data_IF_317397705750
#
_entry.id   IF_317397705750
#
_cell.length_a   1.000
_cell.length_b   1.000
_cell.length_c   1.000
_cell.angle_alpha   90.00
_cell.angle_beta   90.00
_cell.angle_gamma   90.00
#
_symmetry.space_group_name_H-M   'P 1'
#
loop_
_entity.id
_entity.type
_entity.pdbx_description
1 polymer ?
#
# COMPACT_ATOMS: atom_id res chain seq x y z
N UNK A 1 -10.41 13.06 -4.45
CA UNK A 1 -11.34 12.57 -5.29
C UNK A 1 -12.87 13.12 -6.26
N UNK A 2 -13.09 14.50 -5.22
CA UNK A 2 -14.50 14.86 -5.61
C UNK A 2 -13.99 15.96 -6.96
N UNK A 3 -12.75 16.32 -6.64
CA UNK A 3 -12.18 17.72 -7.95
C UNK A 3 -12.04 16.44 -9.31
N UNK A 4 -11.49 15.31 -8.99
CA UNK A 4 -11.33 14.41 -10.45
C UNK A 4 -12.81 14.21 -10.86
N UNK A 5 -13.58 13.40 -9.72
CA UNK A 5 -15.11 13.41 -10.67
C UNK A 5 -15.43 14.64 -11.14
N UNK A 6 -15.98 15.34 -10.19
CA UNK A 6 -16.87 16.58 -10.70
C UNK A 6 -15.57 17.85 -11.76
N UNK A 7 -15.14 18.15 -11.23
CA UNK A 7 -14.59 18.85 -12.44
C UNK A 7 -13.76 18.48 -13.53
N UNK A 8 -12.80 17.43 -13.55
CA UNK A 8 -12.63 16.71 -14.69
C UNK A 8 -13.31 15.56 -14.90
N UNK A 9 -13.93 15.06 -14.52
CA UNK A 9 -15.20 13.80 -14.97
C UNK A 9 -16.49 14.18 -14.94
N UNK A 10 -16.49 15.71 -14.91
CA UNK A 10 -17.67 16.04 -15.09
C UNK A 10 -19.14 15.57 -14.87
N UNK A 11 -18.85 14.97 -13.60
CA UNK A 11 -19.66 14.13 -12.91
C UNK A 11 -20.77 15.28 -12.14
N UNK A 12 -22.28 15.25 -11.88
CA UNK A 12 -22.91 16.37 -11.30
C UNK A 12 -22.65 15.77 -9.73
N UNK A 13 -22.61 16.86 -8.72
CA UNK A 13 -21.69 16.83 -7.58
C UNK A 13 -22.65 16.45 -6.40
N UNK A 14 -24.15 15.98 -6.89
CA UNK A 14 -24.31 14.74 -5.94
C UNK A 14 -24.63 13.37 -5.87
N UNK A 15 -23.49 13.11 -7.79
CA UNK A 15 -23.08 11.65 -7.78
C UNK A 15 -21.33 11.84 -7.93
N UNK A 16 -21.32 13.09 -7.72
CA UNK A 16 -19.75 12.86 -7.09
C UNK A 16 -19.50 12.44 -5.99
N UNK A 17 -20.19 12.86 -4.77
CA UNK A 17 -20.49 12.25 -3.72
C UNK A 17 -21.23 11.33 -3.49
N UNK A 18 -21.91 10.65 -3.82
CA UNK A 18 -22.66 9.07 -3.97
C UNK A 18 -21.32 8.21 -4.67
N UNK A 19 -20.92 8.39 -4.97
CA UNK A 19 -19.66 7.85 -5.05
C UNK A 19 -18.41 7.67 -4.49
N UNK A 20 -17.84 8.80 -3.93
CA UNK A 20 -17.03 8.32 -2.58
C UNK A 20 -17.59 8.13 -1.28
N UNK A 21 -18.92 8.54 -1.31
CA UNK A 21 -19.15 7.54 -0.22
C UNK A 21 -19.26 6.21 0.13
N UNK A 22 -20.25 5.68 -1.60
CA UNK A 22 -19.68 4.58 -1.55
C UNK A 22 -18.24 3.21 -1.89
N UNK A 23 -17.14 4.07 -2.49
CA UNK A 23 -16.14 4.03 -2.36
C UNK A 23 -15.56 3.74 -0.84
N UNK A 24 -15.83 4.86 0.19
CA UNK A 24 -15.71 4.43 1.11
C UNK A 24 -16.24 3.63 1.89
N UNK A 25 -17.46 3.25 1.86
CA UNK A 25 -18.07 2.21 2.42
C UNK A 25 -17.49 0.55 2.35
N UNK A 26 -17.19 0.95 0.45
CA UNK A 26 -16.81 -0.64 0.22
C UNK A 26 -15.35 -1.22 1.02
N UNK A 27 -14.35 0.41 0.93
CA UNK A 27 -13.29 0.34 1.50
C UNK A 27 -13.22 -0.49 3.16
N UNK A 28 -14.22 0.43 3.98
CA UNK A 28 -14.48 -0.09 5.04
C UNK A 28 -15.01 -0.84 5.46
N UNK A 29 -15.59 -2.21 4.39
CA UNK A 29 -15.98 -3.23 4.88
C UNK A 29 -14.71 -4.28 5.11
N UNK A 30 -13.62 -4.11 4.22
CA UNK A 30 -12.15 -4.41 4.36
C UNK A 30 -12.11 -4.67 5.28
N UNK A 31 -11.91 -3.23 6.43
CA UNK A 31 -11.52 -3.29 7.97
C UNK A 31 -12.22 -3.79 8.71
N UNK A 32 -13.92 -3.35 8.35
CA UNK A 32 -14.66 -4.16 9.33
C UNK A 32 -14.61 -5.39 9.31
N UNK A 33 -14.91 -6.31 8.27
CA UNK A 33 -14.26 -7.66 7.85
C UNK A 33 -13.11 -8.45 8.63
N UNK A 34 -12.31 -7.63 8.38
CA UNK A 34 -10.58 -8.17 9.64
C UNK A 34 -11.47 -8.26 11.09
N UNK A 35 -11.54 -6.70 11.07
CA UNK A 35 -11.67 -6.75 12.53
C UNK A 35 -13.04 -7.82 13.19
N UNK A 36 -14.28 -7.90 12.40
CA UNK A 36 -15.36 -8.77 12.96
C UNK A 36 -14.32 -10.19 13.21
N UNK A 37 -14.36 -10.60 11.81
CA UNK A 37 -13.53 -12.02 12.08
C UNK A 37 -12.68 -12.34 12.96
N UNK A 38 -11.18 -11.40 13.25
CA UNK A 38 -10.69 -11.52 14.21
C UNK A 38 -11.04 -11.53 15.94
N UNK A 39 -12.57 -10.63 15.95
CA UNK A 39 -13.20 -10.63 17.37
C UNK A 39 -13.89 -12.27 17.01
N UNK A 40 -14.54 -12.43 15.96
CA UNK A 40 -15.26 -13.83 16.22
C UNK A 40 -14.65 -15.39 16.36
N UNK A 41 -13.44 -15.29 15.85
CA UNK A 41 -12.43 -16.66 16.18
C UNK A 41 -12.38 -17.03 17.65
N UNK A 42 -13.12 -18.30 18.50
CA UNK A 42 -12.94 -18.34 19.87
C UNK A 42 -11.16 -18.55 20.24
N UNK A 43 -10.13 -17.93 19.85
CA UNK A 43 -8.88 -18.01 20.45
C UNK A 43 -8.21 -16.87 21.25
N UNK A 44 -7.43 -17.02 21.98
CA UNK A 44 -6.88 -16.62 22.92
C UNK A 44 -6.41 -14.90 22.35
N UNK A 45 -6.76 -14.21 23.26
CA UNK A 45 -6.42 -12.45 23.01
C UNK A 45 -5.04 -12.11 22.22
N UNK A 46 -3.97 -12.94 22.52
CA UNK A 46 -2.26 -13.02 22.36
C UNK A 46 -2.71 -13.28 20.84
N UNK A 47 -3.21 -14.69 20.89
CA UNK A 47 -2.65 -15.57 19.19
C UNK A 47 -4.20 -14.39 18.19
N UNK A 48 -4.85 -13.93 18.66
CA UNK A 48 -5.71 -13.10 17.41
C UNK A 48 -4.96 -11.44 17.21
N UNK A 49 -4.63 -10.83 18.43
CA UNK A 49 -3.00 -9.90 17.91
C UNK A 49 -1.85 -9.95 16.95
N UNK A 50 -1.16 -11.15 17.38
CA UNK A 50 0.24 -11.76 16.69
C UNK A 50 0.19 -12.25 15.57
N UNK A 51 -1.51 -13.06 15.12
CA UNK A 51 -1.49 -13.91 14.36
C UNK A 51 -2.02 -13.75 13.54
N UNK A 52 -3.79 -13.79 14.04
CA UNK A 52 -4.80 -13.34 12.58
C UNK A 52 -4.59 -11.90 12.46
N UNK A 53 -4.73 -11.00 13.79
CA UNK A 53 -5.08 -9.55 13.04
C UNK A 53 -4.17 -9.55 11.61
N UNK A 54 -2.57 -10.12 11.76
CA UNK A 54 -1.86 -9.35 10.98
C UNK A 54 -2.04 -10.26 9.56
N UNK A 55 -2.30 -11.48 9.66
CA UNK A 55 -2.84 -12.22 8.83
C UNK A 55 -4.11 -11.73 8.05
N UNK A 56 -5.19 -12.06 8.90
CA UNK A 56 -6.02 -11.31 7.82
C UNK A 56 -5.81 -10.05 7.31
N UNK A 57 -5.39 -9.17 8.01
CA UNK A 57 -4.88 -7.83 7.35
C UNK A 57 -4.26 -7.81 6.01
N UNK A 58 -3.06 -8.21 6.25
CA UNK A 58 -2.32 -9.05 4.65
C UNK A 58 -3.45 -9.54 3.90
N UNK A 59 -4.15 -10.53 3.84
CA UNK A 59 -4.87 -11.41 3.19
C UNK A 59 -6.29 -10.27 2.42
N UNK A 60 -6.78 -9.18 3.29
CA UNK A 60 -8.15 -8.28 3.04
C UNK A 60 -7.36 -7.55 2.18
N UNK A 61 -5.99 -6.76 2.73
CA UNK A 61 -5.55 -5.90 1.54
C UNK A 61 -4.68 -6.54 0.33
N UNK A 62 -4.54 -7.57 0.07
CA UNK A 62 -4.13 -8.41 -1.32
C UNK A 62 -5.30 -8.47 -1.70
N UNK A 63 -6.69 -9.43 -1.30
CA UNK A 63 -7.49 -9.19 -1.90
C UNK A 63 -8.40 -7.90 -2.33
N UNK A 64 -8.23 -7.05 -1.73
CA UNK A 64 -8.51 -5.70 -2.41
C UNK A 64 -7.99 -5.08 -3.51
N UNK A 65 -6.47 -5.13 -3.36
CA UNK A 65 -5.46 -5.04 -4.40
C UNK A 65 -5.68 -6.08 -5.68
N UNK A 66 -6.23 -7.37 -5.66
CA UNK A 66 -6.58 -7.77 -7.07
C UNK A 66 -7.94 -7.60 -7.87
N UNK A 67 -8.12 -8.25 -8.68
CA UNK A 67 -9.60 -8.04 -9.45
C UNK A 67 -10.19 -9.14 -8.43
N UNK A 68 -11.92 -8.71 -8.52
CA UNK A 68 -12.28 -7.52 -8.87
C UNK A 68 -12.35 -6.39 -8.75
N UNK A 69 -11.59 -6.06 -7.13
CA UNK A 69 -11.77 -4.82 -6.58
C UNK A 69 -10.26 -4.07 -6.98
N UNK A 70 -9.73 -4.86 -7.40
CA UNK A 70 -8.53 -3.59 -8.12
C UNK A 70 -7.94 -2.39 -7.21
N UNK A 71 -8.05 -2.08 -6.13
CA UNK A 71 -7.89 -0.57 -5.57
C UNK A 71 -6.74 -1.04 -4.23
N UNK A 72 -5.93 -1.67 -4.90
CA UNK A 72 -4.34 -1.92 -4.05
C UNK A 72 -4.01 -0.57 -3.61
N UNK A 73 -4.48 0.80 -3.30
CA UNK A 73 -4.09 1.86 -3.01
C UNK A 73 -4.48 2.15 -1.81
N UNK A 74 -3.87 2.69 -0.13
CA UNK A 74 -4.04 2.87 0.80
C UNK A 74 -4.16 1.21 1.45
N UNK A 75 -2.92 0.68 1.22
CA UNK A 75 -2.32 -0.41 1.57
C UNK A 75 -1.34 0.31 2.77
N UNK A 76 -1.79 -0.63 3.83
CA UNK A 76 -0.41 0.17 5.22
C UNK A 76 1.05 0.00 4.75
N UNK A 77 1.32 -1.12 4.29
CA UNK A 77 2.56 -1.02 3.59
C UNK A 77 4.05 0.45 2.93
N UNK A 78 2.60 0.53 1.99
CA UNK A 78 2.83 1.72 1.15
C UNK A 78 3.54 3.12 2.43
N UNK A 79 2.70 3.30 2.95
CA UNK A 79 3.34 4.57 4.29
C UNK A 79 4.65 4.35 4.97
N UNK A 80 5.20 2.88 5.11
CA UNK A 80 6.12 2.55 5.80
C UNK A 80 7.22 1.77 4.42
N UNK A 81 6.99 2.09 3.06
CA UNK A 81 7.88 1.72 2.05
C UNK A 81 9.10 2.37 2.37
N UNK A 82 9.36 3.76 2.44
CA UNK A 82 10.49 4.42 2.51
C UNK A 82 11.28 4.61 3.87
N UNK A 83 10.63 3.88 4.88
CA UNK A 83 11.08 3.73 6.33
C UNK A 83 11.57 2.90 6.75
N UNK A 84 12.00 2.32 8.11
CA UNK A 84 12.46 1.48 8.83
C UNK A 84 12.19 -0.01 8.08
N UNK A 85 10.96 -0.19 7.84
CA UNK A 85 9.89 -1.04 7.56
C UNK A 85 10.01 -1.59 6.06
N UNK A 86 10.72 -0.88 4.97
CA UNK A 86 10.99 -0.40 3.83
C UNK A 86 11.48 -1.58 3.72
N UNK A 87 12.56 -1.74 4.43
CA UNK A 87 13.61 -3.46 3.99
C UNK A 87 12.61 -4.38 4.21
N UNK A 88 11.79 -4.84 4.30
CA UNK A 88 10.80 -5.93 3.74
C UNK A 88 10.02 -6.17 3.04
N UNK A 89 10.18 -5.18 1.84
CA UNK A 89 9.44 -4.67 0.54
C UNK A 89 10.07 -5.59 -0.66
N UNK A 90 11.80 -5.83 -0.66
CA UNK A 90 11.99 -6.89 -1.79
C UNK A 90 11.74 -8.07 -1.36
N UNK A 91 11.52 -8.89 -0.46
CA UNK A 91 11.30 -10.11 0.05
C UNK A 91 9.81 -10.27 -0.06
N UNK A 92 8.70 -9.36 0.45
CA UNK A 92 7.43 -9.91 0.82
C UNK A 92 6.44 -8.93 0.21
N UNK A 93 7.02 -7.49 -0.65
CA UNK A 93 6.22 -6.55 -1.34
C UNK A 93 5.75 -6.03 -0.14
N UNK A 94 4.66 -4.67 -0.87
CA UNK A 94 3.73 -3.91 0.32
C UNK A 94 3.21 -4.47 1.23
N UNK A 95 2.47 -5.75 0.92
CA UNK A 95 1.76 -6.52 1.75
C UNK A 95 2.17 -7.57 3.07
N UNK A 96 3.54 -7.56 2.43
CA UNK A 96 4.24 -7.96 3.93
C UNK A 96 5.33 -7.34 4.46
N UNK A 97 5.63 -5.64 4.45
CA UNK A 97 5.50 -4.95 5.05
C UNK A 97 4.30 -4.44 5.81
N UNK A 98 3.36 -4.55 5.25
CA UNK A 98 1.96 -4.22 5.90
C UNK A 98 1.70 -5.52 7.38
N UNK A 99 2.17 -6.54 6.96
CA UNK A 99 2.31 -7.62 8.08
C UNK A 99 3.42 -7.67 8.89
N UNK A 100 4.22 -7.00 8.72
CA UNK A 100 5.40 -6.80 9.91
C UNK A 100 5.09 -5.64 10.79
N UNK A 101 4.62 -4.61 9.60
CA UNK A 101 3.91 -3.35 10.79
C UNK A 101 2.73 -4.03 11.68
N UNK A 102 1.88 -4.69 11.44
CA UNK A 102 0.46 -4.81 11.51
C UNK A 102 1.02 -5.76 13.13
N UNK A 103 1.68 -6.84 13.04
CA UNK A 103 2.36 -7.97 13.86
C UNK A 103 3.39 -6.88 14.67
N UNK A 104 4.20 -5.84 14.19
CA UNK A 104 4.73 -4.99 15.55
C UNK A 104 3.76 -4.73 16.23
N UNK A 105 2.78 -3.69 15.77
CA UNK A 105 2.01 -3.03 16.66
C UNK A 105 1.18 -4.00 17.48
N UNK A 106 0.38 -5.41 16.92
CA UNK A 106 -0.23 -6.37 18.03
C UNK A 106 0.85 -6.80 19.17
N UNK A 107 2.42 -7.04 19.11
CA UNK A 107 3.31 -7.29 20.18
C UNK A 107 3.45 -6.16 20.91
N UNK A 108 3.49 -4.94 20.60
CA UNK A 108 3.57 -3.53 21.43
C UNK A 108 2.11 -3.42 22.11
N UNK A 109 1.30 -3.95 21.46
CA UNK A 109 0.08 -4.08 22.26
C UNK A 109 -0.19 -4.85 23.31
N UNK A 110 0.17 -6.17 23.39
CA UNK A 110 0.39 -7.20 24.14
C UNK A 110 1.45 -6.69 25.34
N UNK A 111 2.37 -5.87 25.09
CA UNK A 111 3.96 -5.84 25.94
C UNK A 111 3.05 -4.66 26.84
N UNK A 112 2.79 -3.33 25.94
CA UNK A 112 2.05 -2.33 26.90
C UNK A 112 0.60 -2.57 27.78
N UNK A 113 -0.02 -3.66 27.11
CA UNK A 113 -1.52 -3.62 27.42
C UNK A 113 -1.74 -4.89 27.67
N UNK A 114 -1.37 -5.54 28.48
CA UNK A 114 -1.12 -7.10 28.66
C UNK A 114 -2.78 -7.19 29.83
N UNK A 115 -2.96 -8.72 29.15
CA UNK A 115 -4.27 -8.85 30.06
C UNK A 115 -4.15 -9.16 31.35
N UNK A 116 -4.97 -9.02 32.25
CA UNK A 116 -4.98 -9.05 33.54
C UNK A 116 -4.14 -10.58 33.89
N UNK A 117 -4.75 -11.77 33.71
CA UNK A 117 -3.79 -12.92 34.00
C UNK A 117 -2.87 -13.27 32.93
N UNK A 118 -2.30 -12.53 32.41
CA UNK A 118 -0.77 -12.20 31.44
C UNK A 118 0.56 -13.09 32.21
N UNK A 119 0.73 -14.13 32.20
CA UNK A 119 2.06 -14.86 32.64
C UNK A 119 3.43 -14.18 32.44
N UNK A 120 4.53 -13.18 33.41
CA UNK A 120 5.23 -12.17 32.79
C UNK A 120 6.26 -12.68 32.17
N UNK A 121 6.52 -14.04 31.67
CA UNK A 121 7.56 -14.57 30.93
C UNK A 121 7.14 -13.74 29.61
N UNK A 122 5.49 -14.27 28.92
CA UNK A 122 5.04 -13.79 28.13
C UNK A 122 5.46 -12.03 27.41
N UNK A 123 5.77 -11.43 28.59
CA UNK A 123 6.07 -10.06 28.10
C UNK A 123 7.57 -9.96 27.98
N UNK A 124 8.31 -10.55 28.45
CA UNK A 124 9.56 -11.06 27.73
C UNK A 124 9.94 -11.45 26.66
N UNK A 125 9.09 -12.09 26.08
CA UNK A 125 8.87 -12.88 24.77
C UNK A 125 8.43 -11.84 24.08
N UNK A 126 7.54 -11.19 24.08
CA UNK A 126 7.05 -10.13 23.65
C UNK A 126 8.28 -8.95 22.57
N UNK A 127 8.63 -8.55 24.22
CA UNK A 127 10.25 -7.92 24.00
C UNK A 127 11.30 -7.98 23.26
N UNK A 128 11.08 -9.70 23.39
CA UNK A 128 12.27 -10.10 22.83
C UNK A 128 11.82 -9.72 21.04
N UNK A 129 11.06 -10.95 20.84
CA UNK A 129 10.21 -10.46 19.64
C UNK A 129 10.34 -8.96 19.05
N UNK A 130 9.75 -8.03 19.17
CA UNK A 130 9.72 -6.63 18.59
C UNK A 130 11.26 -6.80 18.80
N UNK A 131 12.39 -6.98 19.93
CA UNK A 131 13.93 -6.31 19.06
C UNK A 131 14.50 -7.26 18.49
N UNK A 132 13.97 -8.82 18.05
CA UNK A 132 14.30 -9.65 17.13
C UNK A 132 14.21 -9.17 15.77
N UNK A 133 12.59 -8.36 15.60
CA UNK A 133 12.15 -7.91 14.31
C UNK A 133 12.71 -6.70 14.00
N UNK A 134 13.29 -5.99 15.10
CA UNK A 134 13.94 -4.82 14.72
C UNK A 134 15.30 -5.09 14.30
N UNK A 135 16.09 -6.32 15.26
CA UNK A 135 17.32 -6.41 14.46
C UNK A 135 17.42 -6.74 12.71
N UNK A 136 16.37 -8.09 12.71
CA UNK A 136 16.17 -8.26 11.15
C UNK A 136 15.81 -7.07 10.51
N UNK A 137 15.58 -6.25 10.46
CA UNK A 137 14.78 -5.36 9.67
C UNK A 137 16.15 -4.35 9.41
N UNK A 138 17.02 -4.25 10.36
CA UNK A 138 18.09 -3.96 10.17
C UNK A 138 19.35 -4.05 9.54
N UNK A 139 19.12 -5.52 9.59
CA UNK A 139 20.00 -6.34 8.66
C UNK A 139 19.62 -6.32 7.57
N UNK A 140 18.30 -6.33 7.08
CA UNK A 140 17.83 -6.27 5.90
C UNK A 140 18.18 -4.76 5.07
N UNK A 141 18.19 -3.76 5.93
CA UNK A 141 18.50 -2.67 5.27
C UNK A 141 19.92 -2.80 4.74
N UNK A 142 20.79 -3.40 4.94
CA UNK A 142 22.09 -3.26 4.63
C UNK A 142 22.36 -4.48 3.15
N UNK A 143 21.25 -4.70 3.16
CA UNK A 143 20.82 -6.28 1.82
C UNK A 143 20.95 -5.17 0.34
N UNK A 144 21.91 -5.21 -0.54
CA UNK A 144 21.59 -5.07 -1.45
C UNK A 144 21.09 -6.04 -2.35
N UNK A 145 20.12 -5.96 -3.10
CA UNK A 145 18.67 -6.71 -3.92
C UNK A 145 19.39 -6.84 -4.94
N UNK A 146 19.59 -6.13 -5.65
CA UNK A 146 20.12 -5.44 -7.05
C UNK A 146 21.83 -4.42 -7.59
N UNK A 147 22.13 -4.88 -8.70
CA UNK A 147 23.19 -4.23 -8.72
C UNK A 147 22.97 -3.15 -10.33
N UNK A 148 23.66 -2.53 -9.98
CA UNK A 148 23.46 -1.37 -10.92
C UNK A 148 24.23 -2.00 -12.43
N UNK A 149 23.10 -1.92 -13.71
CA UNK A 149 23.35 -2.01 -14.88
C UNK A 149 24.11 -1.03 -15.56
N UNK A 150 24.58 -1.48 -16.83
CA UNK A 150 24.69 -0.08 -17.57
C UNK A 150 23.99 1.26 -18.04
N UNK A 151 24.44 2.10 -17.66
CA UNK A 151 23.87 3.41 -18.18
C UNK A 151 23.12 3.55 -19.51
N UNK A 152 21.85 3.78 -19.14
CA UNK A 152 21.11 3.95 -20.43
C UNK A 152 20.56 5.21 -20.80
N UNK A 153 20.75 5.97 -21.63
CA UNK A 153 20.41 7.06 -22.16
C UNK A 153 18.70 6.92 -22.59
N UNK A 154 17.69 7.59 -21.91
CA UNK A 154 16.74 7.85 -21.71
C UNK A 154 16.39 9.17 -22.00
N UNK A 155 15.21 9.08 -22.74
CA UNK A 155 14.05 10.72 -23.08
C UNK A 155 13.13 10.67 -22.76
N UNK A 156 12.51 11.69 -21.42
CA UNK A 156 11.47 11.71 -20.84
C UNK A 156 10.61 12.21 -21.65
N UNK A 157 9.46 12.28 -22.29
CA UNK A 157 8.51 12.93 -22.93
C UNK A 157 7.50 13.41 -21.96
N UNK A 158 7.42 14.49 -21.72
CA UNK A 158 6.27 15.11 -20.96
C UNK A 158 5.65 16.36 -22.13
N UNK A 159 4.16 15.76 -22.80
CA UNK A 159 3.23 16.18 -23.60
C UNK A 159 2.35 17.33 -23.33
N UNK A 160 2.91 17.65 -22.44
CA UNK A 160 1.59 18.62 -21.84
C UNK A 160 0.27 18.87 -21.83
N UNK A 161 -0.82 17.59 -21.93
CA UNK A 161 -1.65 17.44 -22.26
C UNK A 161 -2.64 18.01 -21.01
N UNK A 162 -3.68 18.20 -21.08
CA UNK A 162 -4.75 18.55 -20.32
C UNK A 162 -5.35 17.79 -20.01
N UNK A 163 -5.69 17.40 -18.85
CA UNK A 163 -6.32 16.33 -17.82
C UNK A 163 -7.77 16.61 -18.04
N UNK A 164 -8.39 15.99 -19.00
CA UNK A 164 -9.52 15.58 -19.30
C UNK A 164 -10.14 14.12 -19.36
N UNK A 165 -11.36 13.86 -18.51
CA UNK A 165 -11.64 12.18 -18.34
C UNK A 165 -12.52 12.07 -19.91
N UNK A 166 -13.20 12.77 -20.84
CA UNK A 166 -13.54 12.84 -21.90
C UNK A 166 -11.93 12.35 -23.06
N UNK A 167 -12.88 10.99 -22.67
CA UNK A 167 -12.05 10.07 -23.99
C UNK A 167 -12.81 10.07 -24.96
N UNK A 168 -12.11 10.80 -25.90
CA UNK A 168 -12.29 10.66 -27.29
C UNK A 168 -11.96 10.53 -28.03
N UNK A 169 -11.93 8.84 -29.22
CA UNK A 169 -11.08 8.18 -29.95
C UNK A 169 -10.10 9.09 -30.22
N UNK A 170 -10.39 10.49 -30.86
CA UNK A 170 -9.82 11.28 -32.07
C UNK A 170 -8.89 12.11 -31.13
N UNK A 171 -9.13 12.57 -30.15
CA UNK A 171 -8.33 13.02 -29.20
C UNK A 171 -7.13 12.46 -28.88
N UNK A 172 -7.71 10.80 -28.41
CA UNK A 172 -6.54 10.23 -27.79
C UNK A 172 -5.13 10.00 -28.90
N UNK A 173 -5.72 9.54 -30.26
CA UNK A 173 -4.96 9.37 -31.56
C UNK A 173 -4.41 10.45 -31.35
N UNK A 174 -4.14 11.98 -31.47
CA UNK A 174 -4.16 12.90 -31.78
C UNK A 174 -2.65 13.51 -30.48
N UNK A 175 -2.58 12.78 -29.46
CA UNK A 175 -2.20 12.58 -28.21
C UNK A 175 -1.16 11.70 -28.32
N UNK A 176 -1.22 10.55 -28.72
CA UNK A 176 -0.08 9.96 -29.36
C UNK A 176 0.64 10.21 -30.24
N UNK A 177 0.15 10.70 -31.43
CA UNK A 177 0.38 11.32 -32.24
C UNK A 177 1.82 12.56 -32.00
N UNK A 178 1.24 13.92 -31.21
CA UNK A 178 2.26 14.47 -30.80
C UNK A 178 3.41 13.96 -29.36
N UNK A 179 2.87 12.89 -28.73
CA UNK A 179 3.62 12.42 -27.93
C UNK A 179 5.21 11.54 -28.78
N UNK A 180 4.68 10.98 -29.36
CA UNK A 180 5.53 10.01 -30.80
C UNK A 180 6.37 10.89 -31.38
N UNK A 181 5.85 12.86 -31.73
CA UNK A 181 6.42 13.74 -32.61
C UNK A 181 7.46 14.42 -31.24
N UNK A 182 7.46 14.15 -30.43
CA UNK A 182 8.20 14.92 -29.68
C UNK A 182 9.44 13.94 -29.00
N UNK A 183 8.85 12.83 -29.32
CA UNK A 183 9.90 11.49 -28.87
C UNK A 183 11.05 11.82 -30.17
N UNK A 184 10.54 11.48 -31.31
CA UNK A 184 11.58 11.70 -32.81
C UNK A 184 12.35 13.24 -33.02
N UNK A 185 12.26 13.94 -31.93
CA UNK A 185 12.77 15.17 -32.19
C UNK A 185 14.40 14.88 -31.84
N UNK A 186 15.22 15.29 -32.65
CA UNK A 186 16.55 15.30 -32.34
C UNK A 186 16.78 15.83 -30.96
N UNK A 187 17.50 15.23 -29.90
CA UNK A 187 18.02 15.49 -28.60
C UNK A 187 18.51 17.07 -28.90
N UNK A 188 18.27 18.19 -28.41
CA UNK A 188 18.71 19.73 -28.50
C UNK A 188 19.76 19.53 -27.07
N UNK A 189 20.56 19.91 -28.12
CA UNK A 189 22.09 20.25 -27.38
C UNK A 189 22.65 18.53 -26.91
N UNK A 190 23.34 17.89 -28.02
CA UNK A 190 24.84 17.44 -28.03
C UNK A 190 25.62 18.72 -28.40
N UNK A 191 26.92 18.61 -27.36
CA UNK A 191 27.78 19.39 -27.00
C UNK A 191 28.95 19.13 -28.56
#
# INVERSE_FOLDING_TARGET
CYGSLHDHGQLPAVLSVAAIVLLAGVLALFIGAVTGLTRAFPISRRLKLIVLLPTLWSVFELLRGVEPAGFGWLSIGYAYSTDFFGAWAPLAGVYGVGFVVVLTVGLAVELLFPAEDKKPWLKTLDAIAIGALALVTLALNDVTYSERGPKLEVRLVQPDLPVTMAYRPAEAAARIDRAVAMSNRSALGKP
#
